data_IF_013408304511
#
_entry.id   IF_013408304511
#
_cell.length_a   1.000
_cell.length_b   1.000
_cell.length_c   1.000
_cell.angle_alpha   90.00
_cell.angle_beta   90.00
_cell.angle_gamma   90.00
#
_symmetry.space_group_name_H-M   'P 1'
#
loop_
_entity.id
_entity.type
_entity.pdbx_description
1 polymer ?
#
# COMPACT_ATOMS: atom_id res chain seq x y z
N UNK A 1 -2.65 -10.19 -19.72
CA UNK A 1 -3.79 -10.10 -19.40
C UNK A 1 -4.48 -8.42 -20.06
N UNK A 2 -4.96 -8.05 -21.02
CA UNK A 2 -5.18 -6.82 -21.29
C UNK A 2 -6.01 -5.72 -19.72
N UNK A 3 -6.01 -4.91 -20.35
CA UNK A 3 -6.46 -3.86 -19.17
C UNK A 3 -7.94 -3.81 -19.07
N UNK A 4 -8.48 -4.07 -20.11
CA UNK A 4 -10.18 -4.29 -20.34
C UNK A 4 -9.98 -5.26 -19.81
N UNK A 5 -9.72 -6.65 -20.09
CA UNK A 5 -9.85 -7.91 -19.56
C UNK A 5 -9.84 -7.25 -18.10
N UNK A 6 -9.31 -6.94 -17.41
CA UNK A 6 -8.52 -7.17 -16.24
C UNK A 6 -10.01 -6.17 -15.62
N UNK A 7 -10.32 -4.63 -15.89
CA UNK A 7 -11.64 -4.52 -15.56
C UNK A 7 -13.02 -5.23 -15.85
N UNK A 8 -12.91 -5.63 -16.88
CA UNK A 8 -14.25 -6.84 -17.02
C UNK A 8 -14.24 -7.93 -16.00
N UNK A 9 -12.98 -8.27 -15.35
CA UNK A 9 -13.12 -9.39 -14.18
C UNK A 9 -12.81 -8.98 -13.15
N UNK A 10 -12.65 -7.51 -12.49
CA UNK A 10 -12.18 -6.97 -11.41
C UNK A 10 -13.50 -7.51 -10.19
N UNK A 11 -14.82 -7.80 -10.07
CA UNK A 11 -15.11 -8.28 -9.48
C UNK A 11 -14.79 -9.81 -9.12
N UNK A 12 -14.86 -10.64 -9.79
CA UNK A 12 -14.65 -12.03 -10.05
C UNK A 12 -13.25 -12.59 -9.40
N UNK A 13 -12.08 -10.96 -9.31
CA UNK A 13 -10.71 -11.47 -9.04
C UNK A 13 -10.60 -10.98 -7.33
N UNK A 14 -12.01 -10.25 -7.05
CA UNK A 14 -11.80 -9.88 -5.52
C UNK A 14 -12.60 -11.38 -5.04
N UNK A 15 -13.30 -12.12 -5.25
CA UNK A 15 -13.90 -13.07 -4.83
C UNK A 15 -12.63 -13.97 -4.50
N UNK A 16 -12.06 -14.46 -4.85
CA UNK A 16 -10.66 -15.33 -4.72
C UNK A 16 -10.22 -14.79 -3.44
N UNK A 17 -9.69 -16.10 -2.36
CA UNK A 17 -8.79 -15.96 -1.19
C UNK A 17 -7.88 -14.86 -1.68
N UNK A 18 -7.56 -14.04 -1.17
CA UNK A 18 -6.62 -12.50 -0.86
C UNK A 18 -6.88 -12.10 -2.06
N UNK A 19 -7.78 -11.91 -2.88
CA UNK A 19 -8.42 -11.40 -4.01
C UNK A 19 -8.37 -9.58 -4.11
N UNK A 20 -9.09 -8.82 -3.18
CA UNK A 20 -8.71 -7.88 -3.18
C UNK A 20 -7.14 -7.13 -2.97
N UNK A 21 -6.42 -7.63 -2.37
CA UNK A 21 -4.63 -7.58 -1.73
C UNK A 21 -4.37 -7.23 -2.74
N UNK A 22 -4.18 -8.83 -3.50
CA UNK A 22 -3.90 -8.77 -5.31
C UNK A 22 -4.58 -7.91 -6.40
N UNK A 23 -5.46 -7.58 -6.12
CA UNK A 23 -6.41 -6.31 -7.07
C UNK A 23 -5.73 -4.74 -6.85
N UNK A 24 -5.13 -4.65 -5.74
CA UNK A 24 -4.15 -3.97 -5.23
C UNK A 24 -2.97 -3.62 -5.72
N UNK A 25 -2.21 -4.42 -5.30
CA UNK A 25 -1.01 -4.88 -6.06
C UNK A 25 -0.94 -4.83 -7.71
N UNK A 26 -1.99 -5.81 -8.14
CA UNK A 26 -1.70 -4.93 -9.53
C UNK A 26 -2.27 -3.70 -10.26
N UNK A 27 -2.90 -2.93 -9.25
CA UNK A 27 -3.24 -1.72 -10.15
C UNK A 27 -1.83 -0.60 -9.58
N UNK A 28 -1.32 -0.73 -8.59
CA UNK A 28 0.60 -0.31 -8.63
C UNK A 28 1.07 -0.32 -10.06
N UNK A 29 1.01 -1.88 -9.85
CA UNK A 29 2.09 -2.78 -10.92
C UNK A 29 1.43 -1.51 -12.41
N UNK A 30 0.57 -1.86 -12.82
CA UNK A 30 -0.41 -1.75 -14.16
C UNK A 30 -0.31 0.15 -13.86
N UNK A 31 -0.05 0.96 -12.91
CA UNK A 31 -0.23 2.10 -12.94
C UNK A 31 1.19 2.77 -13.39
N UNK A 32 2.16 1.69 -12.66
CA UNK A 32 3.75 2.20 -13.20
C UNK A 32 4.13 2.26 -14.78
N UNK A 33 3.64 1.55 -15.43
CA UNK A 33 3.92 0.33 -16.34
C UNK A 33 2.92 1.25 -17.65
N UNK A 34 2.58 2.36 -17.24
CA UNK A 34 1.62 3.57 -18.50
C UNK A 34 0.45 2.24 -18.66
N UNK A 35 0.06 1.53 -18.26
CA UNK A 35 -1.03 0.50 -18.63
C UNK A 35 -2.46 0.84 -17.58
N UNK A 36 -2.58 1.22 -16.66
CA UNK A 36 -3.65 1.91 -16.06
C UNK A 36 -4.89 2.85 -16.56
N UNK A 37 -4.39 3.74 -17.47
CA UNK A 37 -4.95 4.52 -18.37
C UNK A 37 -4.62 4.79 -19.15
N UNK A 38 -5.62 5.42 -20.59
CA UNK A 38 -5.24 5.46 -21.72
C UNK A 38 -3.71 6.55 -22.14
N UNK A 39 -3.29 6.56 -23.20
CA UNK A 39 -2.46 7.62 -23.20
C UNK A 39 -3.52 8.92 -24.18
N UNK A 40 -2.62 10.13 -23.89
CA UNK A 40 -2.91 11.51 -24.75
C UNK A 40 -2.00 11.40 -25.55
N UNK A 41 -2.38 11.52 -26.86
CA UNK A 41 -1.64 12.53 -27.63
C UNK A 41 -1.36 13.66 -27.50
N UNK A 42 -1.97 14.40 -26.58
CA UNK A 42 -2.18 16.38 -26.39
C UNK A 42 -0.96 16.29 -25.14
N UNK A 43 -0.79 15.45 -24.45
CA UNK A 43 -0.04 15.46 -23.18
C UNK A 43 1.56 15.85 -23.33
N UNK A 44 2.04 16.81 -22.84
CA UNK A 44 3.32 17.12 -23.21
C UNK A 44 4.17 15.82 -22.90
N UNK A 45 5.31 15.26 -23.67
CA UNK A 45 5.80 13.78 -23.60
C UNK A 45 6.78 14.19 -22.58
N UNK A 46 7.31 13.12 -21.35
CA UNK A 46 8.01 13.10 -20.70
C UNK A 46 9.56 13.29 -21.21
N UNK A 47 10.24 13.56 -22.71
CA UNK A 47 11.30 13.98 -22.79
C UNK A 47 11.50 15.29 -22.82
N UNK A 48 10.33 16.12 -22.34
CA UNK A 48 10.02 17.65 -22.52
C UNK A 48 10.83 17.86 -20.84
N UNK A 49 10.02 17.31 -20.29
CA UNK A 49 10.27 17.18 -18.69
C UNK A 49 11.73 17.06 -18.25
N UNK A 50 12.72 16.27 -18.61
CA UNK A 50 14.05 15.76 -18.76
C UNK A 50 14.58 16.63 -19.82
N UNK A 51 14.31 17.72 -20.33
CA UNK A 51 15.29 18.68 -21.19
C UNK A 51 15.26 19.65 -20.59
N UNK A 52 13.90 20.16 -19.72
CA UNK A 52 13.79 21.36 -18.89
C UNK A 52 15.16 21.21 -17.66
N UNK A 53 15.11 19.78 -17.07
CA UNK A 53 15.32 19.50 -16.06
C UNK A 53 17.36 19.18 -16.46
N UNK A 54 17.70 18.68 -17.94
CA UNK A 54 19.34 18.55 -18.25
C UNK A 54 19.34 17.40 -17.93
N UNK A 55 18.33 16.22 -18.04
CA UNK A 55 18.40 14.78 -17.41
C UNK A 55 18.75 14.21 -18.38
N UNK A 56 19.39 12.78 -18.47
CA UNK A 56 19.54 11.74 -19.26
C UNK A 56 18.53 10.62 -19.58
N UNK A 57 18.35 10.23 -20.40
CA UNK A 57 16.98 9.00 -20.28
C UNK A 57 18.00 7.65 -20.28
N UNK A 58 17.09 6.85 -19.69
CA UNK A 58 17.70 5.47 -20.11
C UNK A 58 17.39 4.90 -20.99
N UNK A 59 18.35 4.12 -21.40
CA UNK A 59 17.70 3.14 -22.72
C UNK A 59 18.09 1.34 -22.57
N UNK A 60 18.80 1.21 -21.52
CA UNK A 60 19.16 -0.41 -21.31
C UNK A 60 18.75 -0.58 -19.76
N UNK A 61 18.50 -1.54 -19.73
CA UNK A 61 18.26 -2.11 -17.86
C UNK A 61 17.04 -1.60 -17.46
N UNK A 62 15.80 -1.70 -17.92
CA UNK A 62 14.57 -1.15 -17.97
C UNK A 62 13.92 -2.89 -17.75
N UNK A 63 13.03 -2.61 -16.86
CA UNK A 63 12.55 -4.38 -16.21
C UNK A 63 10.86 -4.52 -17.26
N UNK A 64 10.72 -3.65 -17.73
CA UNK A 64 9.51 -3.36 -18.51
C UNK A 64 9.52 -2.69 -19.66
N UNK A 65 8.68 -2.94 -21.12
CA UNK A 65 8.14 -1.54 -21.26
C UNK A 65 7.29 -0.44 -21.04
N UNK A 66 7.29 0.54 -21.25
CA UNK A 66 6.41 1.26 -21.18
C UNK A 66 5.96 2.09 -22.67
N UNK A 67 4.98 3.10 -22.45
CA UNK A 67 4.76 3.95 -23.42
C UNK A 67 5.65 5.21 -23.92
N UNK A 68 5.77 5.13 -25.25
CA UNK A 68 6.49 5.71 -26.07
C UNK A 68 6.72 7.25 -25.80
N UNK A 69 5.75 8.23 -25.06
CA UNK A 69 5.87 9.09 -24.54
C UNK A 69 6.19 9.45 -22.65
N UNK A 70 6.77 8.11 -22.68
CA UNK A 70 7.11 7.85 -21.35
C UNK A 70 8.87 7.82 -21.50
N UNK A 71 10.02 8.40 -20.05
CA UNK A 71 11.33 7.80 -20.32
C UNK A 71 11.79 7.41 -18.73
N UNK A 72 12.49 6.42 -18.94
CA UNK A 72 13.79 5.89 -17.73
C UNK A 72 14.59 6.99 -17.32
N UNK A 73 14.53 7.04 -16.50
CA UNK A 73 15.43 7.65 -15.36
C UNK A 73 16.78 6.88 -14.14
N UNK A 74 17.86 7.19 -13.65
CA UNK A 74 18.18 6.67 -13.14
C UNK A 74 17.50 7.27 -11.84
N UNK A 75 17.57 6.19 -10.49
CA UNK A 75 17.15 6.72 -9.57
C UNK A 75 18.12 8.34 -8.85
N UNK A 76 19.10 8.02 -9.06
CA UNK A 76 19.89 9.36 -8.98
C UNK A 76 19.23 10.51 -9.89
N UNK A 77 19.24 10.60 -10.73
CA UNK A 77 18.59 11.32 -11.40
C UNK A 77 17.17 12.25 -11.37
N UNK A 78 16.21 10.75 -10.71
CA UNK A 78 14.49 11.20 -10.47
C UNK A 78 15.01 12.01 -8.78
N UNK A 79 15.37 10.78 -7.93
CA UNK A 79 15.27 11.01 -6.36
C UNK A 79 16.97 11.22 -6.01
N UNK A 80 16.63 11.88 -4.64
CA UNK A 80 17.59 11.66 -3.57
C UNK A 80 16.72 11.32 -2.38
N UNK A 81 17.73 10.38 -0.91
CA UNK A 81 17.24 10.47 0.06
C UNK A 81 17.71 10.91 1.16
N UNK A 82 17.08 11.64 2.33
CA UNK A 82 18.26 11.99 3.29
C UNK A 82 17.62 11.54 4.56
N UNK A 83 18.33 10.83 5.29
CA UNK A 83 18.16 9.61 6.95
C UNK A 83 17.91 10.52 7.53
N UNK A 84 17.31 10.31 8.78
CA UNK A 84 16.71 11.17 10.26
C UNK A 84 17.84 11.56 11.19
N UNK A 85 17.72 11.73 12.28
CA UNK A 85 18.41 12.40 13.28
C UNK A 85 18.23 10.92 14.56
N UNK A 86 19.50 10.56 15.30
CA UNK A 86 19.32 9.80 16.55
C UNK A 86 19.43 10.79 17.39
N UNK A 87 18.24 11.79 18.25
CA UNK A 87 18.77 12.22 19.52
C UNK A 87 18.80 11.24 20.89
N UNK A 88 19.57 11.80 21.72
CA UNK A 88 19.63 10.93 22.97
C UNK A 88 17.95 10.75 23.71
N UNK A 89 18.28 9.73 24.43
CA UNK A 89 16.64 9.20 24.80
C UNK A 89 16.11 9.84 26.23
N UNK A 90 17.51 10.77 26.63
CA UNK A 90 17.05 11.12 27.95
C UNK A 90 16.68 12.48 27.77
N UNK A 91 16.89 13.34 26.72
CA UNK A 91 15.58 14.30 25.77
C UNK A 91 14.36 14.05 25.53
N UNK A 92 13.97 12.98 25.88
CA UNK A 92 12.52 12.64 24.64
C UNK A 92 11.52 13.37 25.91
N UNK A 93 10.39 13.93 25.64
CA UNK A 93 9.57 14.01 26.14
C UNK A 93 7.93 13.28 25.60
N UNK A 94 7.06 13.15 26.30
CA UNK A 94 5.61 12.54 26.03
C UNK A 94 4.53 13.40 25.80
N UNK A 95 4.95 14.99 26.26
CA UNK A 95 4.26 16.00 25.68
C UNK A 95 4.50 17.24 25.27
N UNK A 96 3.50 17.55 24.39
CA UNK A 96 4.21 19.06 23.50
C UNK A 96 4.61 19.95 24.44
N UNK A 97 5.41 20.20 24.05
CA UNK A 97 6.33 21.80 24.53
C UNK A 97 7.08 22.64 23.61
N UNK A 98 7.12 23.97 24.28
CA UNK A 98 7.69 25.07 23.52
C UNK A 98 8.92 25.02 23.43
N UNK A 99 9.71 25.06 22.19
CA UNK A 99 11.15 24.54 22.05
C UNK A 99 11.61 23.24 21.67
N UNK A 100 10.26 22.34 21.99
CA UNK A 100 10.36 21.08 21.34
C UNK A 100 9.74 21.08 19.70
N UNK A 101 9.94 19.75 18.95
CA UNK A 101 9.57 19.26 17.89
C UNK A 101 9.22 18.05 18.34
N UNK A 102 8.04 17.12 17.73
CA UNK A 102 7.70 16.00 17.61
C UNK A 102 9.19 15.28 16.78
N UNK A 103 9.40 14.33 16.97
CA UNK A 103 10.71 13.01 16.75
C UNK A 103 9.56 11.83 16.13
N UNK A 104 9.09 11.86 14.85
CA UNK A 104 8.58 10.65 14.05
C UNK A 104 9.36 9.35 14.63
N UNK A 105 8.64 8.38 14.62
CA UNK A 105 8.96 7.07 14.42
C UNK A 105 8.35 6.03 13.66
N UNK A 106 8.76 5.05 13.48
CA UNK A 106 7.85 3.86 12.47
C UNK A 106 6.95 3.64 13.12
N UNK A 107 6.78 3.64 14.45
CA UNK A 107 5.33 3.16 15.17
C UNK A 107 4.27 4.31 15.24
N UNK A 108 4.78 5.88 15.30
CA UNK A 108 3.78 6.55 14.76
C UNK A 108 2.92 6.53 13.64
N UNK A 109 3.23 5.68 12.52
CA UNK A 109 3.00 5.57 11.06
C UNK A 109 1.49 4.21 11.49
N UNK A 110 1.47 3.56 12.65
CA UNK A 110 0.76 2.57 13.06
C UNK A 110 -0.85 3.19 13.74
N UNK A 111 -1.22 2.16 14.04
CA UNK A 111 -3.10 2.11 14.62
C UNK A 111 -2.79 2.85 16.07
N UNK A 112 -1.67 3.06 16.30
CA UNK A 112 -1.74 3.14 18.44
C UNK A 112 -0.13 3.86 18.11
N UNK A 113 -0.33 5.27 17.82
CA UNK A 113 0.81 6.10 17.74
C UNK A 113 0.97 6.63 19.43
N UNK A 114 2.50 6.90 19.42
CA UNK A 114 3.18 6.82 20.69
C UNK A 114 3.80 8.00 20.44
N UNK A 115 3.45 8.95 20.53
CA UNK A 115 4.47 10.60 20.04
C UNK A 115 5.27 10.81 20.98
N UNK A 116 6.61 11.39 20.73
CA UNK A 116 7.20 12.03 21.98
C UNK A 116 7.93 13.53 20.58
N UNK A 117 8.48 13.96 21.93
CA UNK A 117 9.05 15.28 21.57
C UNK A 117 10.91 15.11 22.04
N UNK A 118 11.26 16.03 21.00
CA UNK A 118 12.86 16.27 21.57
C UNK A 118 12.94 17.95 21.33
N UNK A 119 14.00 18.69 21.51
CA UNK A 119 14.46 20.18 21.70
C UNK A 119 15.02 20.35 20.39
N UNK A 120 14.28 21.07 19.34
CA UNK A 120 14.64 21.61 17.86
C UNK A 120 15.85 21.60 17.98
N UNK A 121 16.94 22.05 18.99
CA UNK A 121 18.35 22.64 18.54
C UNK A 121 19.27 20.50 18.33
N UNK A 122 18.25 19.76 19.14
CA UNK A 122 18.88 18.17 19.12
C UNK A 122 18.57 17.52 17.72
N UNK A 123 17.92 18.19 16.91
CA UNK A 123 18.16 17.83 15.50
C UNK A 123 18.14 18.22 14.09
N UNK A 124 18.51 18.00 13.39
CA UNK A 124 18.63 18.91 12.08
C UNK A 124 18.22 18.36 10.70
N UNK A 125 16.94 17.44 10.76
CA UNK A 125 16.65 17.26 9.84
C UNK A 125 14.80 16.95 9.71
N UNK A 126 13.85 17.80 9.02
CA UNK A 126 12.69 17.67 9.56
C UNK A 126 12.11 17.29 8.04
N UNK A 127 10.77 16.71 8.36
CA UNK A 127 10.05 16.39 6.87
C UNK A 127 8.49 17.07 7.06
N UNK A 128 7.88 18.08 6.31
CA UNK A 128 6.85 18.15 6.08
C UNK A 128 5.62 16.88 5.82
N UNK A 129 4.15 17.23 5.96
CA UNK A 129 3.33 16.32 6.10
C UNK A 129 2.61 15.72 4.96
N UNK A 130 3.37 16.81 3.56
CA UNK A 130 3.46 15.41 2.46
C UNK A 130 4.88 15.12 1.61
N UNK A 131 5.74 15.49 2.74
CA UNK A 131 7.16 14.88 2.44
C UNK A 131 6.69 12.72 2.38
N UNK A 132 7.52 12.38 1.58
CA UNK A 132 7.29 10.25 1.62
C UNK A 132 8.47 10.66 2.24
N UNK A 133 8.44 9.63 3.30
CA UNK A 133 9.36 8.49 4.23
C UNK A 133 9.04 6.87 3.86
N UNK A 134 10.22 6.24 4.44
CA UNK A 134 10.10 5.31 3.95
C UNK A 134 11.10 4.62 5.47
N UNK A 135 10.49 3.27 5.43
CA UNK A 135 11.34 2.32 7.53
C UNK A 135 12.64 2.20 5.79
N UNK A 136 14.08 2.17 7.00
CA UNK A 136 15.05 1.87 6.79
C UNK A 136 15.65 0.64 6.63
N UNK A 137 15.57 0.16 8.19
CA UNK A 137 15.75 -1.35 8.67
C UNK A 137 14.80 -1.90 9.47
N UNK A 138 15.06 -3.29 9.44
CA UNK A 138 14.88 -4.58 10.27
C UNK A 138 13.31 -4.60 9.12
N UNK A 139 12.22 -5.04 9.86
CA UNK A 139 10.73 -5.47 9.74
C UNK A 139 10.12 -3.92 9.15
N UNK A 140 10.63 -2.81 8.92
CA UNK A 140 9.97 -2.07 8.42
C UNK A 140 10.46 -1.37 6.99
N UNK A 141 11.79 -2.26 6.78
CA UNK A 141 12.38 -1.86 5.39
C UNK A 141 11.29 -1.94 4.56
N UNK A 142 11.35 -0.73 3.47
CA UNK A 142 10.29 -0.84 2.13
C UNK A 142 8.87 -0.06 2.51
N UNK A 143 8.70 0.07 3.95
CA UNK A 143 7.32 0.59 3.90
C UNK A 143 7.17 2.01 3.89
N UNK A 144 6.61 2.11 3.40
CA UNK A 144 5.97 3.77 2.63
C UNK A 144 5.12 4.09 3.67
N UNK A 145 5.89 5.22 3.86
CA UNK A 145 4.71 6.50 4.70
C UNK A 145 4.50 8.33 3.96
N UNK A 146 3.85 9.06 4.52
CA UNK A 146 3.68 10.09 4.31
C UNK A 146 2.15 10.70 5.38
N UNK A 147 2.00 12.16 5.79
CA UNK A 147 0.77 12.72 6.10
C UNK A 147 1.52 13.22 7.59
N UNK A 148 2.44 13.36 7.77
CA UNK A 148 2.77 13.55 9.12
C UNK A 148 4.77 14.56 9.07
N UNK A 149 4.11 15.64 10.38
CA UNK A 149 5.45 16.56 10.16
C UNK A 149 5.48 16.31 11.28
N UNK A 150 7.46 16.82 11.44
CA UNK A 150 8.44 17.45 11.90
C UNK A 150 9.51 16.39 12.00
N UNK A 151 10.47 16.46 12.83
CA UNK A 151 11.67 16.14 13.02
C UNK A 151 11.57 13.92 12.30
N UNK A 152 12.52 13.44 12.36
CA UNK A 152 12.22 11.88 12.12
C UNK A 152 13.71 11.01 12.64
N UNK A 153 13.25 9.91 12.61
CA UNK A 153 14.21 9.01 13.79
C UNK A 153 15.09 8.50 12.50
N UNK A 154 16.52 7.74 12.84
CA UNK A 154 17.30 7.66 11.79
C UNK A 154 16.55 6.36 11.14
N UNK A 155 15.83 5.33 11.64
CA UNK A 155 15.21 4.08 10.99
C UNK A 155 14.31 4.73 10.07
N UNK A 156 14.13 5.73 9.99
CA UNK A 156 13.32 6.95 8.51
C UNK A 156 14.17 7.71 7.90
N UNK A 157 13.70 7.23 6.75
CA UNK A 157 14.17 7.89 5.19
C UNK A 157 13.38 9.23 4.67
N UNK A 158 13.57 10.28 4.46
CA UNK A 158 12.92 11.27 3.49
C UNK A 158 13.35 10.98 1.68
N UNK A 159 12.51 10.66 1.01
CA UNK A 159 12.38 11.12 -0.45
C UNK A 159 12.74 12.62 -1.21
N UNK A 160 13.86 12.74 -1.64
CA UNK A 160 13.83 14.20 -2.05
C UNK A 160 13.67 14.29 -4.04
N UNK A 161 12.92 14.66 -4.23
CA UNK A 161 12.67 15.16 -5.70
C UNK A 161 11.77 16.31 -6.15
N UNK A 162 12.08 16.94 -7.69
CA UNK A 162 11.52 17.84 -8.27
C UNK A 162 9.91 17.74 -8.11
N UNK A 163 9.18 18.51 -7.59
CA UNK A 163 7.46 18.25 -7.92
C UNK A 163 7.26 19.19 -9.16
N UNK A 164 8.36 19.32 -9.80
CA UNK A 164 7.74 19.54 -11.92
C UNK A 164 7.84 18.50 -12.49
N UNK A 165 9.13 17.21 -11.95
CA UNK A 165 9.27 16.08 -12.42
C UNK A 165 7.67 14.96 -11.81
N UNK A 166 7.65 15.51 -11.00
CA UNK A 166 6.76 14.18 -10.36
C UNK A 166 5.63 14.51 -9.48
N UNK A 167 4.90 14.34 -9.70
CA UNK A 167 3.70 14.35 -8.69
C UNK A 167 3.76 13.38 -7.38
N UNK A 168 3.63 14.43 -6.67
CA UNK A 168 3.70 13.71 -4.92
C UNK A 168 2.92 11.97 -5.26
N UNK A 169 1.53 12.02 -5.18
CA UNK A 169 1.00 10.76 -5.13
C UNK A 169 1.52 9.74 -5.80
N UNK A 170 1.91 10.13 -7.35
CA UNK A 170 2.22 9.21 -8.15
C UNK A 170 3.90 8.56 -7.30
N UNK A 171 4.52 9.48 -6.92
CA UNK A 171 5.88 8.88 -6.24
C UNK A 171 5.54 8.26 -4.85
N UNK A 172 4.90 8.63 -4.56
CA UNK A 172 3.66 7.34 -3.47
C UNK A 172 3.52 6.34 -3.77
N UNK A 173 2.43 6.09 -5.20
CA UNK A 173 2.04 4.79 -5.21
C UNK A 173 3.22 4.12 -6.03
N UNK A 174 3.92 4.77 -7.00
CA UNK A 174 5.39 3.89 -7.58
C UNK A 174 6.69 3.19 -6.42
N UNK A 175 6.83 3.66 -5.31
CA UNK A 175 7.27 2.99 -4.30
C UNK A 175 6.36 1.97 -3.82
N UNK A 176 5.41 2.27 -3.50
CA UNK A 176 4.68 0.86 -3.39
C UNK A 176 4.03 -0.18 -3.99
N UNK A 177 4.70 0.43 -5.06
CA UNK A 177 4.59 -1.41 -6.46
C UNK A 177 5.47 -2.11 -5.91
N UNK A 178 4.86 -3.27 -6.74
CA UNK A 178 5.69 -4.34 -6.39
C UNK A 178 7.43 -4.27 -7.05
N UNK A 179 7.10 -3.44 -8.61
CA UNK A 179 8.32 -2.77 -8.96
C UNK A 179 9.48 -2.53 -8.54
N UNK A 180 8.96 -1.22 -7.71
CA UNK A 180 9.87 -0.87 -6.89
C UNK A 180 10.30 -2.35 -5.19
N UNK A 181 9.24 -2.51 -4.44
CA UNK A 181 9.85 -3.32 -3.78
C UNK A 181 10.11 -4.18 -3.73
N UNK A 182 10.02 -5.00 -5.10
CA UNK A 182 10.90 -6.35 -5.21
C UNK A 182 11.96 -6.08 -5.59
N UNK A 183 13.13 -4.71 -6.18
CA UNK A 183 14.20 -4.37 -6.30
C UNK A 183 14.41 -3.96 -5.04
N UNK A 184 14.31 -3.83 -4.17
CA UNK A 184 14.37 -2.83 -2.81
C UNK A 184 14.54 -4.41 -2.24
N UNK A 185 13.95 -5.21 -2.01
CA UNK A 185 13.99 -6.95 -1.17
C UNK A 185 15.03 -7.14 -1.65
N UNK A 186 15.76 -7.26 -3.03
CA UNK A 186 17.01 -7.92 -3.70
C UNK A 186 18.28 -7.76 -2.90
N UNK A 187 18.37 -6.17 -2.53
CA UNK A 187 19.09 -5.37 -1.52
C UNK A 187 19.35 -5.70 -0.40
N UNK A 188 17.80 -6.41 0.27
CA UNK A 188 17.71 -6.44 1.91
C UNK A 188 18.22 -7.58 2.37
N UNK A 189 18.72 -8.55 1.44
CA UNK A 189 18.91 -10.03 1.33
C UNK A 189 19.94 -10.24 2.52
N UNK A 190 20.83 -9.48 2.30
CA UNK A 190 22.66 -9.32 2.94
C UNK A 190 22.12 -8.98 4.53
N UNK A 191 23.26 -9.29 4.93
CA UNK A 191 23.86 -9.33 6.29
C UNK A 191 22.76 -8.03 7.39
N UNK A 192 22.83 -7.03 6.32
CA UNK A 192 22.28 -5.54 6.80
C UNK A 192 20.87 -5.64 6.48
N UNK A 193 20.34 -6.15 7.37
CA UNK A 193 18.56 -5.74 7.48
C UNK A 193 18.23 -4.59 7.34
N UNK A 194 18.73 -3.72 5.92
CA UNK A 194 18.29 -2.42 5.90
C UNK A 194 18.70 -1.92 4.23
N UNK A 195 18.70 -0.75 3.78
CA UNK A 195 19.04 -0.41 2.32
C UNK A 195 19.90 0.91 2.54
N UNK A 196 20.61 1.20 1.37
CA UNK A 196 21.52 2.59 1.45
C UNK A 196 21.52 3.37 -0.17
N UNK A 197 22.28 4.47 0.08
CA UNK A 197 21.51 5.11 -1.17
C UNK A 197 22.35 4.25 -2.20
N UNK A 198 23.26 3.95 -2.49
CA UNK A 198 23.99 3.18 -3.28
C UNK A 198 23.21 1.64 -3.79
N UNK A 199 22.35 1.39 -2.91
CA UNK A 199 21.53 0.09 -3.38
C UNK A 199 20.34 0.85 -3.92
N UNK A 200 19.54 1.52 -3.95
CA UNK A 200 18.89 2.78 -4.58
C UNK A 200 19.17 3.27 -5.80
N UNK A 201 20.16 3.74 -5.91
CA UNK A 201 21.31 3.58 -7.24
C UNK A 201 20.96 2.83 -8.18
N UNK A 202 20.62 1.61 -8.03
CA UNK A 202 20.72 0.68 -9.01
C UNK A 202 19.22 0.31 -9.79
N UNK A 203 18.42 1.38 -8.87
CA UNK A 203 17.02 1.34 -9.88
C UNK A 203 16.33 2.13 -10.77
N UNK A 204 15.99 1.81 -11.79
CA UNK A 204 15.09 2.94 -12.54
C UNK A 204 14.41 3.22 -12.28
N UNK A 205 13.74 4.60 -12.58
CA UNK A 205 12.24 5.15 -12.40
C UNK A 205 11.78 5.85 -13.52
N UNK A 206 10.13 4.76 -13.71
CA UNK A 206 9.94 5.61 -14.95
C UNK A 206 9.22 6.90 -14.69
N UNK A 207 9.42 7.60 -16.27
CA UNK A 207 8.93 8.75 -15.97
C UNK A 207 7.73 9.10 -16.68
N UNK A 208 6.74 9.09 -16.57
CA UNK A 208 5.55 9.28 -17.29
C UNK A 208 5.49 11.27 -17.40
N UNK A 209 4.42 11.53 -18.71
CA UNK A 209 3.91 12.96 -18.56
C UNK A 209 3.47 13.32 -17.32
N UNK A 210 3.34 14.27 -17.12
CA UNK A 210 3.03 14.89 -15.90
C UNK A 210 1.51 15.41 -15.38
N UNK A 211 0.77 15.36 -16.67
CA UNK A 211 -0.52 15.40 -16.77
C UNK A 211 -1.06 13.75 -17.04
N UNK A 212 -0.42 12.64 -16.98
CA UNK A 212 -0.48 11.36 -16.89
C UNK A 212 -0.33 10.82 -15.89
N UNK A 213 0.58 11.29 -15.28
CA UNK A 213 1.25 11.47 -13.99
C UNK A 213 -0.28 11.63 -13.11
N UNK A 214 -1.17 12.39 -12.66
CA UNK A 214 -2.55 12.78 -12.23
C UNK A 214 -3.56 12.63 -12.53
N UNK A 215 -3.62 11.94 -13.50
CA UNK A 215 -4.48 10.81 -14.22
C UNK A 215 -4.92 9.24 -13.52
N UNK A 216 -3.35 8.41 -13.41
CA UNK A 216 -2.50 7.22 -12.97
C UNK A 216 -3.19 7.43 -11.42
N UNK A 217 -3.00 8.94 -10.68
CA UNK A 217 -3.26 8.97 -9.52
C UNK A 217 -4.91 8.70 -9.07
N UNK A 218 -5.38 9.77 -10.14
CA UNK A 218 -6.72 9.66 -10.19
C UNK A 218 -7.34 8.37 -9.71
N UNK A 219 -7.28 7.65 -10.89
CA UNK A 219 -7.31 6.29 -11.05
C UNK A 219 -7.18 5.42 -10.41
N UNK A 220 -5.95 5.54 -9.84
CA UNK A 220 -5.32 4.49 -8.59
C UNK A 220 -6.49 4.55 -7.71
N UNK A 221 -6.91 5.73 -7.38
CA UNK A 221 -7.93 6.19 -6.00
C UNK A 221 -8.75 5.75 -6.25
N UNK A 222 -9.78 5.68 -7.00
CA UNK A 222 -11.41 5.21 -7.79
C UNK A 222 -10.70 3.72 -7.59
N UNK A 223 -9.70 2.80 -7.84
CA UNK A 223 -10.15 1.52 -7.90
C UNK A 223 -9.36 1.26 -6.54
N UNK A 224 -8.92 1.50 -5.88
CA UNK A 224 -8.47 1.33 -4.49
C UNK A 224 -9.87 1.20 -3.24
N UNK A 225 -10.50 2.78 -3.57
CA UNK A 225 -11.73 3.07 -3.10
C UNK A 225 -12.66 1.70 -3.36
N UNK A 226 -12.85 1.31 -4.66
CA UNK A 226 -13.75 0.27 -5.26
C UNK A 226 -13.16 -1.20 -4.25
N UNK A 227 -11.71 -1.16 -3.88
CA UNK A 227 -11.26 -2.63 -3.40
C UNK A 227 -11.49 -2.11 -1.74
N UNK A 228 -11.59 -1.08 -1.39
CA UNK A 228 -12.63 -1.02 0.08
C UNK A 228 -13.58 -1.37 0.22
N UNK A 229 -14.57 -0.62 -0.49
CA UNK A 229 -15.64 -1.05 -0.82
C UNK A 229 -16.04 -2.88 -0.97
N UNK A 230 -15.72 -3.43 -1.69
CA UNK A 230 -15.50 -4.77 -1.68
C UNK A 230 -15.01 -5.29 -0.72
N UNK A 231 -14.15 -5.04 -0.01
CA UNK A 231 -13.34 -5.97 1.42
C UNK A 231 -14.39 -5.47 2.36
N UNK A 232 -14.88 -4.54 2.50
CA UNK A 232 -16.25 -4.61 3.54
C UNK A 232 -17.37 -5.69 3.37
N UNK A 233 -17.88 -5.20 2.32
CA UNK A 233 -18.72 -6.27 1.79
C UNK A 233 -18.54 -7.75 1.84
N UNK A 234 -17.55 -8.54 1.93
CA UNK A 234 -17.18 -9.46 1.63
C UNK A 234 -17.08 -9.71 3.26
N UNK A 235 -16.89 -8.87 3.93
CA UNK A 235 -16.28 -8.79 5.63
C UNK A 235 -17.77 -8.87 6.49
N UNK A 236 -18.98 -7.73 5.39
CA UNK A 236 -20.19 -7.93 5.99
C UNK A 236 -20.72 -9.21 5.74
N UNK A 237 -21.38 -9.35 4.50
CA UNK A 237 -21.36 -11.19 4.25
C UNK A 237 -20.93 -12.29 5.14
N UNK A 238 -19.71 -12.24 5.28
CA UNK A 238 -19.15 -13.55 6.27
C UNK A 238 -19.48 -13.49 7.60
N UNK A 239 -19.70 -11.95 8.17
CA UNK A 239 -19.96 -11.86 9.39
C UNK A 239 -21.57 -12.42 9.44
N UNK A 240 -22.54 -11.70 8.71
CA UNK A 240 -23.53 -12.11 8.37
C UNK A 240 -23.96 -13.75 8.27
N UNK A 241 -23.23 -14.37 7.39
CA UNK A 241 -23.43 -15.73 7.52
C UNK A 241 -23.04 -16.56 8.67
N UNK A 242 -21.96 -16.53 9.35
CA UNK A 242 -21.35 -16.75 10.64
C UNK A 242 -22.45 -16.59 11.69
N UNK A 243 -23.11 -15.10 11.53
CA UNK A 243 -24.58 -15.38 12.80
C UNK A 243 -25.52 -16.07 12.44
N UNK A 244 -25.93 -16.70 11.06
CA UNK A 244 -27.21 -17.19 10.44
C UNK A 244 -26.77 -18.69 11.19
N UNK A 245 -25.56 -19.03 10.80
CA UNK A 245 -25.32 -20.36 11.34
C UNK A 245 -25.09 -20.96 12.25
N UNK A 246 -24.43 -19.58 13.61
CA UNK A 246 -25.07 -19.81 14.99
C UNK A 246 -26.47 -19.91 15.60
N UNK A 247 -26.88 -18.87 14.79
CA UNK A 247 -28.37 -18.75 15.29
C UNK A 247 -29.23 -20.18 14.75
N UNK A 248 -29.18 -20.65 13.66
CA UNK A 248 -29.83 -22.16 12.86
C UNK A 248 -29.42 -23.38 13.96
N UNK A 249 -27.98 -23.33 14.40
CA UNK A 249 -27.70 -24.13 15.18
C UNK A 249 -28.12 -24.38 16.18
N UNK A 250 -27.95 -23.30 17.33
CA UNK A 250 -28.73 -22.58 18.68
C UNK A 250 -30.68 -22.89 18.52
N UNK A 251 -30.45 -22.68 17.25
CA UNK A 251 -32.07 -22.89 17.41
C UNK A 251 -32.48 -24.94 17.16
N UNK A 252 -31.96 -25.04 16.35
CA UNK A 252 -31.75 -26.79 16.65
C UNK A 252 -31.43 -27.18 18.09
N UNK A 253 -29.88 -26.69 18.88
CA UNK A 253 -29.80 -27.31 19.54
C UNK A 253 -30.58 -27.08 21.58
N UNK A 254 -31.72 -25.99 21.19
CA UNK A 254 -32.37 -25.72 22.08
C UNK A 254 -33.97 -25.95 21.77
N UNK A 255 -33.99 -26.89 20.54
CA UNK A 255 -35.18 -27.44 20.50
C UNK A 255 -36.42 -28.13 21.92
N UNK A 256 -37.43 -27.96 22.16
CA UNK A 256 -37.44 -29.06 22.92
C UNK A 256 -38.86 -30.23 22.87
N UNK A 257 -39.06 -30.06 21.64
CA UNK A 257 -40.06 -31.30 20.88
C UNK A 257 -39.44 -31.30 19.77
N UNK A 258 -39.67 -33.39 19.20
CA UNK A 258 -39.55 -33.45 18.08
C UNK A 258 -39.86 -32.55 16.74
N UNK A 259 -40.87 -32.14 16.89
CA UNK A 259 -41.36 -31.11 15.67
C UNK A 259 -40.36 -29.82 15.63
N UNK A 260 -39.85 -29.58 16.28
CA UNK A 260 -39.31 -28.05 16.18
C UNK A 260 -37.98 -28.53 15.80
N UNK A 261 -37.40 -29.68 15.92
CA UNK A 261 -36.12 -30.21 15.66
C UNK A 261 -36.18 -30.79 14.40
N UNK A 262 -37.03 -31.08 14.00
CA UNK A 262 -37.20 -31.77 12.44
C UNK A 262 -36.96 -30.52 11.89
N UNK A 263 -38.51 -29.38 12.43
CA UNK A 263 -38.24 -28.24 11.38
C UNK A 263 -36.49 -27.35 11.24
N UNK A 264 -35.93 -27.28 12.21
CA UNK A 264 -35.09 -26.47 12.27
C UNK A 264 -33.61 -27.73 11.49
N UNK A 265 -33.97 -28.94 11.73
CA UNK A 265 -33.14 -29.64 10.81
C UNK A 265 -33.20 -29.65 9.19
N UNK A 266 -34.27 -29.47 8.98
CA UNK A 266 -34.78 -29.28 7.35
C UNK A 266 -34.29 -27.93 7.27
N UNK A 267 -34.15 -26.87 7.73
CA UNK A 267 -34.05 -25.53 7.51
C UNK A 267 -32.07 -25.59 7.12
N UNK A 268 -31.64 -26.32 8.23
CA UNK A 268 -30.24 -26.26 7.94
C UNK A 268 -29.80 -27.45 6.88
N UNK A 269 -30.67 -28.54 6.84
CA UNK A 269 -30.01 -29.54 5.64
C UNK A 269 -30.89 -28.79 4.03
N UNK A 270 -31.38 -28.06 3.90
CA UNK A 270 -32.15 -27.16 2.91
C UNK A 270 -30.99 -26.53 2.47
N UNK A 271 -30.34 -25.72 2.78
CA UNK A 271 -29.54 -24.80 3.31
C UNK A 271 -27.91 -24.92 3.45
N UNK A 272 -27.62 -26.25 3.35
CA UNK A 272 -26.64 -26.70 3.57
C UNK A 272 -25.36 -25.96 3.36
N UNK A 273 -25.46 -26.46 2.31
CA UNK A 273 -23.75 -25.35 1.22
C UNK A 273 -23.54 -24.30 1.09
N UNK A 274 -25.41 -23.19 1.98
CA UNK A 274 -24.96 -21.82 1.73
C UNK A 274 -24.42 -21.01 3.10
N UNK A 275 -24.60 -22.55 4.33
CA UNK A 275 -24.10 -22.57 5.81
C UNK A 275 -23.41 -22.77 5.88
N UNK A 276 -22.38 -23.83 5.81
CA UNK A 276 -21.48 -24.87 5.93
C UNK A 276 -20.44 -25.06 4.43
N UNK A 277 -20.22 -23.86 3.76
CA UNK A 277 -18.58 -23.78 2.91
C UNK A 277 -17.52 -23.18 3.33
N UNK A 278 -17.36 -22.89 4.68
CA UNK A 278 -16.39 -22.26 4.98
C UNK A 278 -15.87 -23.08 6.11
N UNK A 279 -14.68 -23.07 6.31
CA UNK A 279 -13.69 -23.41 7.48
C UNK A 279 -14.22 -23.45 9.06
N UNK A 280 -14.49 -22.34 9.42
CA UNK A 280 -14.95 -21.56 10.89
C UNK A 280 -16.41 -22.41 10.63
N UNK A 281 -17.39 -22.28 9.59
CA UNK A 281 -18.66 -22.75 10.01
C UNK A 281 -18.73 -24.42 10.07
N UNK A 282 -18.06 -24.92 9.56
CA UNK A 282 -17.74 -26.28 9.53
C UNK A 282 -17.34 -26.44 10.99
N UNK A 283 -16.14 -26.26 11.65
CA UNK A 283 -15.87 -26.20 12.79
C UNK A 283 -16.76 -26.34 13.82
N UNK A 284 -17.58 -25.87 13.92
CA UNK A 284 -18.90 -25.33 14.80
C UNK A 284 -19.89 -26.32 14.69
N UNK A 285 -20.28 -26.51 13.31
CA UNK A 285 -20.58 -27.91 13.43
C UNK A 285 -20.79 -29.31 13.80
N UNK A 286 -19.08 -29.13 13.66
CA UNK A 286 -18.76 -30.58 13.47
C UNK A 286 -18.76 -30.76 15.34
N UNK A 287 -18.78 -29.61 16.31
CA UNK A 287 -18.72 -29.32 17.94
C UNK A 287 -20.63 -28.98 17.89
N UNK A 288 -21.60 -29.33 17.59
CA UNK A 288 -22.86 -29.19 17.50
C UNK A 288 -23.01 -30.99 17.52
N UNK A 289 -22.57 -31.59 17.17
CA UNK A 289 -23.32 -33.37 16.61
C UNK A 289 -22.06 -34.14 17.19
#
# INVERSE_FOLDING_TARGET
MTVETFFANFGHLADAPNGVQKLRELILQLAVQGKLVPQDPEDEPASVLIDKHRLKPISRGTSFDVPGNWVWLSFSDAFDIKGGSQPPKSQFIDTPQKGYVRLLQIRDFGSKPVPVFVPEDSVSKLCAADDIMMGRYGASVGKVFTGQAGAYNVALVKFIFSRDLFNNLFVFNLLKSAYFQNHLADFSRSAQAGFNKGDLAKINIPLPPLQEQKRIVTKVDQLVALCDELEARQKKQQQGRVRLCNAALDALLTARKPDEFADHWQRISTNFDLLYDHPETIAKLRAAI
#
